data_IF_907262335008
#
_entry.id   IF_907262335008
#
_cell.length_a   1.000
_cell.length_b   1.000
_cell.length_c   1.000
_cell.angle_alpha   90.00
_cell.angle_beta   90.00
_cell.angle_gamma   90.00
#
_symmetry.space_group_name_H-M   'P 1'
#
loop_
_entity.id
_entity.type
_entity.pdbx_description
1 polymer ?
#
# COMPACT_ATOMS: atom_id res chain seq x y z
N UNK A 1 -0.65 -10.31 -16.84
CA UNK A 1 -0.18 -9.30 -15.56
C UNK A 1 -1.12 -8.98 -14.66
N UNK A 2 -0.53 -9.50 -13.21
CA UNK A 2 -1.66 -9.38 -11.90
C UNK A 2 -1.91 -7.97 -11.86
N UNK A 3 -2.80 -7.73 -12.25
CA UNK A 3 -3.32 -6.09 -12.28
C UNK A 3 -3.54 -5.89 -10.92
N UNK A 4 -2.95 -5.14 -9.93
CA UNK A 4 -3.42 -4.91 -8.43
C UNK A 4 -4.80 -4.20 -8.81
N UNK A 5 -5.45 -4.81 -7.87
CA UNK A 5 -6.83 -3.90 -7.53
C UNK A 5 -6.84 -2.75 -6.81
N UNK A 6 -8.12 -2.14 -7.21
CA UNK A 6 -8.29 -0.75 -6.62
C UNK A 6 -8.36 -0.91 -5.07
N UNK A 7 -8.62 -1.92 -4.28
CA UNK A 7 -8.77 -2.59 -3.17
C UNK A 7 -7.05 -2.10 -2.70
N UNK A 8 -6.28 -2.42 -3.56
CA UNK A 8 -4.62 -2.79 -3.06
C UNK A 8 -4.18 -1.54 -3.31
N UNK A 9 -4.43 -0.61 -4.20
CA UNK A 9 -4.50 0.66 -4.35
C UNK A 9 -4.54 1.96 -3.28
N UNK A 10 -5.56 1.46 -2.75
CA UNK A 10 -6.46 2.70 -1.64
C UNK A 10 -5.29 1.67 -0.59
N UNK A 11 -5.13 1.04 0.06
CA UNK A 11 -3.97 0.47 0.57
C UNK A 11 -2.68 0.85 0.61
N UNK A 12 -2.17 0.88 -0.49
CA UNK A 12 -0.83 1.27 -1.12
C UNK A 12 -0.41 3.11 -0.40
N UNK A 13 -1.85 3.75 -0.87
CA UNK A 13 -2.16 4.95 -0.55
C UNK A 13 -2.35 5.61 1.20
N UNK A 14 -2.98 4.37 1.76
CA UNK A 14 -3.10 4.53 3.24
C UNK A 14 -1.90 4.65 4.26
N UNK A 15 -1.22 3.45 3.41
CA UNK A 15 0.12 3.51 4.27
C UNK A 15 1.32 4.20 3.66
N UNK A 16 0.75 4.46 2.95
CA UNK A 16 2.20 5.75 2.09
C UNK A 16 2.04 7.67 2.94
N UNK A 17 0.40 7.64 3.66
CA UNK A 17 0.06 8.71 4.53
C UNK A 17 0.07 8.44 6.05
N UNK A 18 0.29 7.01 6.33
CA UNK A 18 0.72 6.96 7.75
C UNK A 18 -1.23 6.78 8.03
N UNK A 19 -1.98 6.66 7.67
CA UNK A 19 -3.56 6.30 7.66
C UNK A 19 -3.85 5.06 8.70
N UNK A 20 -4.78 4.94 9.97
CA UNK A 20 -4.44 4.30 10.69
C UNK A 20 -5.50 3.32 9.85
N UNK A 21 -4.62 1.67 9.46
CA UNK A 21 -5.22 0.32 9.06
C UNK A 21 -6.11 -0.22 10.07
N UNK A 22 -6.91 -0.23 9.73
CA UNK A 22 -8.17 -0.80 10.31
C UNK A 22 -7.79 -2.75 9.32
N UNK A 23 -7.38 -3.43 10.06
CA UNK A 23 -6.84 -5.09 9.32
C UNK A 23 -7.92 -5.76 9.71
N UNK A 24 -8.92 -5.96 8.53
CA UNK A 24 -10.06 -6.78 8.48
C UNK A 24 -9.05 -8.31 7.84
N UNK A 25 -9.86 -9.27 7.88
CA UNK A 25 -9.32 -10.10 7.23
C UNK A 25 -9.14 -10.22 5.47
N UNK A 26 -9.95 -8.97 4.94
CA UNK A 26 -9.75 -9.03 3.45
C UNK A 26 -8.79 -8.12 3.34
N UNK A 27 -8.63 -6.98 3.91
CA UNK A 27 -7.14 -6.32 4.28
C UNK A 27 -5.82 -7.22 3.84
N UNK A 28 -6.01 -8.34 5.43
CA UNK A 28 -4.69 -8.87 5.37
C UNK A 28 -4.16 -9.72 4.29
N UNK A 29 -5.52 -10.24 3.70
CA UNK A 29 -4.94 -11.19 2.35
C UNK A 29 -4.48 -10.15 1.30
N UNK A 30 -4.94 -8.39 1.18
CA UNK A 30 -4.38 -7.70 0.16
C UNK A 30 -3.02 -7.74 0.59
N UNK A 31 -2.76 -6.96 2.27
CA UNK A 31 -1.18 -6.76 2.81
C UNK A 31 -0.53 -7.78 2.46
N UNK A 32 -0.76 -9.30 2.78
CA UNK A 32 0.17 -10.49 1.69
C UNK A 32 0.20 -10.44 0.76
N UNK A 33 -0.63 -10.43 -0.41
CA UNK A 33 -0.25 -9.97 -1.94
C UNK A 33 0.64 -9.26 -1.80
N UNK A 34 0.43 -7.87 -1.23
CA UNK A 34 1.19 -6.73 -1.67
C UNK A 34 2.74 -7.01 -1.21
N UNK A 35 2.78 -7.70 0.01
CA UNK A 35 4.02 -8.25 0.59
C UNK A 35 4.67 -8.77 -0.01
N UNK A 36 4.26 -10.15 -0.56
CA UNK A 36 4.72 -10.90 -1.81
C UNK A 36 4.99 -10.70 -2.92
N UNK A 37 4.05 -9.43 -3.37
CA UNK A 37 4.57 -8.59 -5.08
C UNK A 37 5.81 -7.53 -4.52
N UNK A 38 6.42 -7.69 -3.13
CA UNK A 38 7.48 -6.15 -2.98
C UNK A 38 7.13 -4.83 -3.41
N UNK A 39 5.46 -4.69 -3.07
CA UNK A 39 5.15 -3.41 -2.86
C UNK A 39 5.14 -2.78 -1.61
N UNK A 40 5.00 -3.88 -0.60
CA UNK A 40 5.35 -3.02 1.11
C UNK A 40 6.55 -3.90 1.21
N UNK A 41 6.84 -3.29 2.69
CA UNK A 41 7.58 -4.18 3.19
C UNK A 41 7.26 -3.85 4.79
N UNK A 42 7.83 -5.19 6.27
CA UNK A 42 7.36 -4.48 7.86
C UNK A 42 8.20 -3.57 7.57
N UNK A 43 8.06 -2.70 8.32
CA UNK A 43 8.21 -1.62 8.76
C UNK A 43 8.37 -2.04 10.60
N UNK A 44 10.09 -1.22 11.09
CA UNK A 44 10.18 -1.10 12.71
C UNK A 44 9.59 -0.73 13.80
N UNK A 45 8.23 0.29 12.74
CA UNK A 45 7.06 1.07 13.42
C UNK A 45 6.49 0.22 14.74
N UNK A 46 6.47 0.95 16.01
CA UNK A 46 5.98 0.10 16.91
C UNK A 46 4.39 0.84 17.52
N UNK A 47 4.19 1.91 16.89
CA UNK A 47 3.15 2.86 17.22
C UNK A 47 1.75 1.65 16.32
N UNK A 48 0.89 1.83 17.87
CA UNK A 48 -0.30 0.46 17.24
C UNK A 48 -1.11 0.93 16.29
N UNK A 49 -1.20 2.58 16.19
CA UNK A 49 -1.96 3.55 14.97
C UNK A 49 -1.64 3.60 13.95
N UNK A 50 -0.43 3.51 13.40
CA UNK A 50 0.28 3.27 12.33
C UNK A 50 0.59 1.86 11.83
N UNK A 51 0.32 1.43 10.60
CA UNK A 51 0.36 0.28 10.05
C UNK A 51 1.83 -0.10 10.01
N UNK A 52 2.16 -1.23 10.66
CA UNK A 52 3.86 -1.44 10.89
C UNK A 52 4.53 -1.96 9.30
N UNK A 53 3.67 -1.51 8.11
CA UNK A 53 4.25 -1.55 6.82
C UNK A 53 4.72 -0.52 6.22
N UNK A 54 5.88 -0.12 5.41
CA UNK A 54 6.21 0.61 4.61
C UNK A 54 6.20 0.61 2.93
N UNK A 55 5.79 1.63 2.14
CA UNK A 55 6.11 1.16 0.81
C UNK A 55 7.13 1.04 0.72
N UNK A 56 7.74 0.18 -0.52
CA UNK A 56 9.01 0.14 -1.35
C UNK A 56 9.05 1.21 -2.50
N UNK A 57 10.34 1.28 -2.54
CA UNK A 57 10.85 2.62 -4.03
C UNK A 57 9.74 1.75 -5.14
N UNK A 58 9.30 0.47 -5.18
CA UNK A 58 8.30 0.11 -6.44
C UNK A 58 7.25 0.50 -6.11
N UNK A 59 6.30 0.25 -5.03
CA UNK A 59 4.93 1.14 -4.48
C UNK A 59 4.80 2.41 -4.83
N UNK A 60 6.15 3.14 -4.48
CA UNK A 60 5.95 4.60 -4.26
C UNK A 60 6.16 5.23 -6.10
N UNK A 61 6.64 4.24 -6.06
CA UNK A 61 6.75 4.65 -8.71
C UNK A 61 5.59 4.38 -9.20
N UNK A 62 4.83 3.24 -8.72
CA UNK A 62 3.67 2.90 -9.18
C UNK A 62 2.28 3.65 -8.95
N UNK A 63 2.66 4.25 -7.46
CA UNK A 63 1.21 4.96 -6.78
C UNK A 63 1.70 6.36 -7.64
N UNK A 64 3.24 6.89 -8.05
CA UNK A 64 3.63 8.11 -8.31
C UNK A 64 2.99 7.87 -10.00
N UNK A 65 3.20 6.92 -10.67
CA UNK A 65 3.07 6.71 -12.15
C UNK A 65 1.46 6.79 -12.21
N UNK A 66 0.55 5.98 -11.29
CA UNK A 66 -0.60 6.54 -11.07
C UNK A 66 -1.36 7.90 -10.69
N UNK A 67 -0.37 8.49 -9.86
CA UNK A 67 -1.16 9.59 -9.26
C UNK A 67 -0.91 10.87 -10.69
N UNK A 68 0.63 10.81 -11.41
CA UNK A 68 0.30 11.64 -12.31
C UNK A 68 -0.76 11.74 -13.59
N UNK A 69 -0.71 10.02 -13.56
CA UNK A 69 -2.01 10.24 -14.72
C UNK A 69 -3.21 10.28 -14.35
N UNK A 70 -3.28 10.68 -13.07
CA UNK A 70 -5.00 11.78 -12.58
C UNK A 70 -4.68 12.91 -12.74
N UNK A 71 -3.76 13.67 -13.33
CA UNK A 71 -3.72 15.41 -13.28
C UNK A 71 -3.37 15.77 -14.85
N UNK A 72 -3.58 15.17 -15.30
CA UNK A 72 -3.49 15.32 -17.14
C UNK A 72 -4.88 15.26 -17.72
N UNK A 73 -6.04 16.29 -17.46
CA UNK A 73 -6.82 16.88 -17.68
C UNK A 73 -7.36 18.46 -17.46
#
# INVERSE_FOLDING_TARGET
>A
MSEISDAQIALLSDIGQRAPLNLTPEKRLAIEALLTAGFITPSNETDADIAPYELTAKATRFLSERGAGLNEA
#
